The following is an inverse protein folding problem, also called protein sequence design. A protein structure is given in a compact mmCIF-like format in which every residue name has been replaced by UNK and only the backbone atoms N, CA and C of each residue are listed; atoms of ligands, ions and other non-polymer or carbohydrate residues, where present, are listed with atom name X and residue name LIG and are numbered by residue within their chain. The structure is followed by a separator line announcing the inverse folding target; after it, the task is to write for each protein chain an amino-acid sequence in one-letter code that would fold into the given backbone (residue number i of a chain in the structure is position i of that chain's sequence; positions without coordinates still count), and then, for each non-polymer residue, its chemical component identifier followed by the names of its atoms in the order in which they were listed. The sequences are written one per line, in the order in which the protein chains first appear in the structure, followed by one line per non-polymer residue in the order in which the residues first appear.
data_IF_997606102268
#
_entry.id   IF_997606102268
#
_cell.length_a   1.000
_cell.length_b   1.000
_cell.length_c   1.000
_cell.angle_alpha   90.00
_cell.angle_beta   90.00
_cell.angle_gamma   90.00
#
_symmetry.space_group_name_H-M   'P 1'
#
loop_
_entity.id
_entity.type
_entity.pdbx_description
1 polymer ?
#
# COMPACT_ATOMS: atom_id res chain seq x y z
N UNK A 1 28.98 -28.74 43.93
CA UNK A 1 29.59 -28.46 42.72
C UNK A 1 28.52 -27.90 41.95
N UNK A 2 28.28 -26.25 41.84
CA UNK A 2 27.31 -25.27 40.86
C UNK A 2 28.06 -25.52 39.94
N UNK A 3 27.34 -26.03 38.97
CA UNK A 3 27.79 -25.57 37.52
C UNK A 3 26.85 -23.74 37.28
N UNK A 4 27.48 -22.55 37.57
CA UNK A 4 26.85 -21.65 37.02
C UNK A 4 26.81 -21.10 35.59
N UNK A 5 25.87 -21.81 35.08
CA UNK A 5 25.29 -21.22 33.65
C UNK A 5 25.07 -20.14 32.81
N UNK A 6 25.46 -18.74 33.46
CA UNK A 6 25.31 -17.77 33.11
C UNK A 6 26.11 -17.46 31.61
N UNK A 7 24.66 -18.48 30.40
CA UNK A 7 25.17 -17.73 28.80
C UNK A 7 24.31 -16.96 29.16
N UNK A 8 25.41 -15.99 28.87
CA UNK A 8 24.91 -14.14 28.97
C UNK A 8 25.01 -13.87 26.68
N UNK A 9 24.03 -14.20 27.11
CA UNK A 9 23.33 -13.88 24.98
C UNK A 9 23.92 -12.48 24.88
N UNK A 10 24.82 -12.50 24.12
CA UNK A 10 25.16 -11.21 23.81
C UNK A 10 23.93 -10.65 22.58
N UNK A 11 23.00 -9.37 23.45
CA UNK A 11 22.14 -9.05 21.90
C UNK A 11 22.89 -8.23 21.29
N UNK A 12 22.70 -9.14 19.87
CA UNK A 12 23.30 -8.35 19.02
C UNK A 12 22.41 -7.12 18.41
N UNK A 13 23.08 -5.80 18.55
CA UNK A 13 22.34 -4.48 17.99
C UNK A 13 22.68 -4.27 16.59
N UNK A 14 21.43 -4.72 16.14
CA UNK A 14 21.40 -4.20 14.48
C UNK A 14 20.84 -2.77 14.32
N UNK A 15 20.91 -2.32 13.51
CA UNK A 15 20.32 -1.00 13.45
C UNK A 15 19.52 -1.53 11.91
N UNK A 16 18.14 -1.63 12.29
CA UNK A 16 17.22 -1.84 10.71
C UNK A 16 17.19 -0.62 10.23
N UNK A 17 17.42 -0.31 8.78
CA UNK A 17 17.43 0.63 8.31
C UNK A 17 15.95 1.44 7.82
N UNK A 18 15.12 0.33 7.56
CA UNK A 18 13.38 0.06 6.82
C UNK A 18 12.67 -1.31 6.47
N UNK A 19 11.92 -1.14 6.68
CA UNK A 19 10.53 -2.86 6.80
C UNK A 19 9.99 -2.69 5.12
N UNK A 20 10.44 -3.41 4.41
CA UNK A 20 9.08 -4.11 3.68
C UNK A 20 8.07 -4.85 3.79
N UNK A 21 7.25 -4.62 3.58
CA UNK A 21 5.89 -5.20 3.38
C UNK A 21 5.71 -5.39 2.46
N UNK A 22 4.72 -6.34 2.31
CA UNK A 22 3.46 -6.65 1.30
C UNK A 22 2.69 -6.27 1.34
N UNK A 23 1.73 -5.26 0.68
CA UNK A 23 0.54 -4.32 1.29
C UNK A 23 -1.07 -5.24 1.40
N UNK A 24 -0.99 -6.81 1.33
CA UNK A 24 -1.77 -7.43 2.01
C UNK A 24 -1.46 -7.84 3.37
N UNK A 25 -0.01 -6.96 3.71
CA UNK A 25 0.00 -8.00 5.24
C UNK A 25 0.05 -6.33 5.75
N UNK A 26 -0.41 -5.35 6.01
CA UNK A 26 -1.20 -4.02 6.48
C UNK A 26 -1.34 -4.54 8.12
N UNK A 27 -1.43 -5.64 8.72
CA UNK A 27 -1.74 -5.87 10.12
C UNK A 27 -0.23 -5.66 10.64
N UNK A 28 0.81 -5.93 10.10
CA UNK A 28 2.10 -5.94 10.67
C UNK A 28 2.20 -4.55 11.30
N UNK A 29 1.75 -3.50 10.66
CA UNK A 29 2.11 -1.95 10.18
C UNK A 29 2.45 -1.53 11.85
N UNK A 30 1.49 -1.71 12.85
CA UNK A 30 1.89 -1.64 14.54
C UNK A 30 2.64 -2.24 14.60
N UNK A 31 3.05 -2.84 14.28
CA UNK A 31 4.88 -3.67 15.21
C UNK A 31 6.16 -2.72 14.23
N UNK A 32 5.73 -2.05 12.91
CA UNK A 32 6.95 -1.24 12.73
C UNK A 32 6.72 -0.10 13.34
N UNK A 33 5.33 0.65 13.82
CA UNK A 33 4.97 1.61 14.35
C UNK A 33 6.06 1.97 15.88
N UNK A 34 6.24 0.82 16.33
CA UNK A 34 7.11 0.73 18.09
C UNK A 34 8.54 1.36 17.85
N UNK A 35 9.45 1.17 16.83
CA UNK A 35 10.48 1.38 16.95
C UNK A 35 10.83 2.46 15.98
N UNK A 36 10.17 3.29 14.95
CA UNK A 36 10.08 4.27 14.26
C UNK A 36 11.25 4.34 12.92
N UNK A 37 10.73 3.03 12.57
CA UNK A 37 11.46 2.35 11.41
C UNK A 37 10.58 2.64 10.26
N UNK A 38 11.04 3.39 8.90
CA UNK A 38 10.80 3.55 7.77
C UNK A 38 9.95 2.25 6.69
N UNK A 39 8.44 2.68 6.91
CA UNK A 39 7.87 1.03 6.29
C UNK A 39 7.58 1.23 4.49
N UNK A 40 8.17 0.54 3.73
CA UNK A 40 7.86 0.85 2.21
C UNK A 40 6.72 -0.73 1.82
N UNK A 41 5.44 -0.11 1.69
CA UNK A 41 4.83 -0.98 1.25
C UNK A 41 5.48 -1.45 -0.37
N UNK A 42 5.33 -2.86 -0.50
CA UNK A 42 5.52 -3.23 -2.07
C UNK A 42 4.37 -3.79 -2.67
N UNK A 43 3.68 -3.66 -3.62
CA UNK A 43 2.50 -3.80 -4.26
C UNK A 43 2.81 -4.86 -5.48
N UNK A 44 2.49 -5.96 -5.25
CA UNK A 44 2.27 -6.55 -6.67
C UNK A 44 1.30 -6.60 -7.58
N UNK A 45 0.80 -6.12 -7.26
CA UNK A 45 -0.55 -5.42 -7.95
C UNK A 45 -0.19 -4.24 -9.27
N UNK A 46 -1.16 -4.24 -10.94
CA UNK A 46 -0.36 -3.11 -11.09
C UNK A 46 -0.65 -2.28 -11.05
N UNK A 47 0.21 -0.68 -11.54
CA UNK A 47 0.41 0.19 -11.32
C UNK A 47 -0.39 0.87 -11.36
N UNK A 48 -1.82 0.57 -12.48
CA UNK A 48 -2.88 1.35 -13.06
C UNK A 48 -3.87 1.27 -11.45
N UNK A 49 -3.86 -0.02 -10.85
CA UNK A 49 -4.83 -0.31 -9.49
C UNK A 49 -4.57 1.03 -8.49
N UNK A 50 -3.05 1.55 -8.70
CA UNK A 50 -3.00 2.38 -7.53
C UNK A 50 -3.39 3.78 -7.36
N UNK A 51 -4.36 4.57 -8.18
CA UNK A 51 -5.10 5.58 -8.50
C UNK A 51 -6.32 4.97 -7.57
N UNK A 52 -6.59 3.99 -7.88
CA UNK A 52 -8.22 2.70 -6.92
C UNK A 52 -7.48 3.24 -5.46
N UNK A 53 -6.83 2.69 -4.96
CA UNK A 53 -6.49 2.53 -3.35
C UNK A 53 -6.52 3.91 -3.10
N UNK A 54 -5.89 4.80 -3.38
CA UNK A 54 -5.38 6.44 -3.23
C UNK A 54 -7.07 6.81 -3.10
N UNK A 55 -7.60 7.01 -3.89
CA UNK A 55 -8.93 7.40 -4.24
C UNK A 55 -10.52 6.62 -3.39
N UNK A 56 -9.76 5.36 -2.69
CA UNK A 56 -11.02 4.68 -2.42
C UNK A 56 -12.17 4.92 -1.13
N UNK A 57 -10.99 5.50 -0.16
CA UNK A 57 -11.45 6.08 1.22
C UNK A 57 -11.85 7.21 0.83
N UNK A 58 -11.81 8.08 -0.11
CA UNK A 58 -12.30 9.21 -0.38
C UNK A 58 -13.88 8.60 -1.27
N UNK A 59 -13.64 8.30 -2.26
CA UNK A 59 -15.01 7.51 -2.62
C UNK A 59 -15.93 6.90 -1.99
N UNK A 60 -15.46 5.78 -1.05
CA UNK A 60 -16.14 4.93 -0.05
C UNK A 60 -16.57 6.18 1.10
N UNK A 61 -16.40 7.21 1.38
CA UNK A 61 -17.23 8.33 1.95
C UNK A 61 -18.36 8.97 1.19
N UNK A 62 -18.40 9.19 -0.38
CA UNK A 62 -18.81 10.30 -1.13
C UNK A 62 -20.48 8.98 -1.32
N UNK A 63 -20.23 8.05 -1.04
CA UNK A 63 -21.60 6.94 -1.21
C UNK A 63 -22.29 6.55 -0.11
N UNK A 64 -23.16 6.62 0.34
CA UNK A 64 -23.77 6.15 1.51
C UNK A 64 -24.26 4.84 1.02
N UNK A 65 -24.48 3.69 -0.12
CA UNK A 65 -24.71 2.63 -0.47
C UNK A 65 -23.77 1.93 -0.61
N UNK A 66 -23.64 1.18 -0.71
CA UNK A 66 -22.56 -0.29 -0.76
C UNK A 66 -22.37 -0.62 -2.35
N UNK A 67 -20.97 -0.54 -2.69
CA UNK A 67 -20.88 -0.74 -4.42
C UNK A 67 -21.26 -2.05 -4.81
N UNK A 68 -21.43 -2.76 -3.73
CA UNK A 68 -22.28 -4.20 -3.86
C UNK A 68 -23.68 -4.01 -4.91
N UNK A 69 -24.45 -3.00 -4.84
CA UNK A 69 -25.94 -2.45 -4.96
C UNK A 69 -25.80 -1.80 -5.91
N UNK A 70 -24.54 -1.00 -6.15
CA UNK A 70 -24.65 0.48 -7.36
C UNK A 70 -23.99 -0.19 -8.57
N UNK A 71 -25.00 0.09 -9.40
CA UNK A 71 -25.30 0.14 -10.86
C UNK A 71 -24.21 1.24 -11.83
N UNK A 72 -23.60 2.60 -10.77
CA UNK A 72 -23.04 3.44 -11.34
C UNK A 72 -21.67 2.95 -11.36
N UNK A 73 -20.66 3.90 -12.34
CA UNK A 73 -19.35 3.97 -12.65
C UNK A 73 -18.69 5.01 -11.56
N UNK A 74 -17.47 3.93 -10.87
CA UNK A 74 -16.75 4.92 -9.92
C UNK A 74 -15.77 5.56 -11.12
N UNK A 75 -15.67 7.06 -11.36
CA UNK A 75 -15.24 7.60 -11.72
C UNK A 75 -13.40 8.26 -10.42
N UNK A 76 -12.56 7.41 -11.13
CA UNK A 76 -10.98 7.79 -10.68
C UNK A 76 -11.00 8.38 -11.83
N UNK A 77 -9.29 9.61 -11.27
CA UNK A 77 -8.50 9.84 -12.01
C UNK A 77 -7.89 8.81 -13.04
N UNK A 78 -7.58 9.19 -13.79
CA UNK A 78 -6.24 8.10 -14.51
C UNK A 78 -6.89 6.87 -14.62
N UNK A 79 -7.92 6.45 -14.55
CA UNK A 79 -8.70 4.99 -14.61
C UNK A 79 -9.55 5.17 -15.62
N UNK A 80 -9.87 4.28 -16.62
CA UNK A 80 -10.95 4.13 -17.35
C UNK A 80 -12.36 3.95 -16.00
N UNK A 81 -13.52 4.12 -16.31
CA UNK A 81 -14.89 4.18 -15.13
C UNK A 81 -15.04 2.36 -14.81
N UNK A 82 -14.58 2.48 -13.65
CA UNK A 82 -14.91 1.20 -13.00
C UNK A 82 -16.42 1.12 -12.76
N UNK A 83 -17.24 -0.20 -13.02
CA UNK A 83 -18.79 -0.66 -12.24
C UNK A 83 -18.82 -0.80 -10.97
N UNK A 84 -19.19 -0.13 -9.73
CA UNK A 84 -19.11 0.05 -8.74
C UNK A 84 -19.28 -1.66 -8.59
N UNK A 85 -19.81 -2.52 -8.83
CA UNK A 85 -20.68 -3.90 -8.60
C UNK A 85 -19.20 -4.88 -8.80
N UNK A 86 -18.27 -4.24 -9.70
CA UNK A 86 -17.09 -5.00 -9.83
C UNK A 86 -16.08 -5.00 -8.73
N UNK A 87 -16.21 -4.06 -8.22
CA UNK A 87 -15.36 -4.01 -7.04
C UNK A 87 -15.50 -4.97 -5.83
N UNK A 88 -14.18 -5.83 -5.85
CA UNK A 88 -14.47 -6.76 -5.42
C UNK A 88 -13.84 -6.65 -3.32
N UNK A 89 -14.65 -7.74 -2.77
CA UNK A 89 -14.08 -7.18 -1.30
C UNK A 89 -13.69 -5.43 -0.77
N UNK A 90 -14.29 -5.20 -0.93
CA UNK A 90 -14.72 -3.31 -0.98
C UNK A 90 -14.50 -3.25 1.00
N UNK A 91 -14.83 -4.16 1.76
CA UNK A 91 -14.01 -3.66 3.57
C UNK A 91 -12.43 -4.02 3.72
N UNK A 92 -11.75 -5.01 2.61
CA UNK A 92 -10.71 -5.32 3.05
C UNK A 92 -9.74 -4.60 2.42
N UNK A 93 -10.13 -3.86 0.78
CA UNK A 93 -9.41 -2.81 0.53
C UNK A 93 -9.75 -1.19 1.05
N UNK A 94 -10.63 -1.02 1.73
CA UNK A 94 -10.61 0.34 2.35
C UNK A 94 -9.57 -0.15 3.99
N UNK A 95 -9.19 -0.79 4.44
CA UNK A 95 -8.58 -1.22 5.82
C UNK A 95 -7.23 -0.86 4.79
N UNK A 96 -7.12 -1.36 3.63
CA UNK A 96 -5.39 -0.98 3.72
C UNK A 96 -5.52 0.06 2.66
N UNK A 97 -6.21 0.69 2.13
CA UNK A 97 -6.14 2.09 1.39
C UNK A 97 -6.18 3.19 2.50
N UNK A 98 -6.51 2.58 3.51
CA UNK A 98 -6.29 3.87 4.91
C UNK A 98 -5.30 3.87 5.87
N UNK A 99 -4.42 2.48 5.07
CA UNK A 99 -2.85 2.41 6.00
C UNK A 99 -2.02 3.16 4.95
N UNK A 100 -2.29 3.47 3.74
CA UNK A 100 -1.37 4.33 2.59
C UNK A 100 -0.59 5.25 3.28
N UNK A 101 -1.50 6.22 3.97
CA UNK A 101 -0.73 7.91 4.65
C UNK A 101 0.11 7.68 5.62
N UNK A 102 0.07 6.11 6.19
CA UNK A 102 1.08 5.84 7.22
C UNK A 102 2.60 5.50 6.67
N UNK A 103 2.70 4.87 5.32
CA UNK A 103 3.91 4.35 5.04
C UNK A 103 4.77 5.54 4.35
N UNK A 104 6.10 5.26 4.51
CA UNK A 104 7.11 6.31 3.65
C UNK A 104 7.33 6.25 2.48
N UNK A 105 7.01 5.16 1.98
CA UNK A 105 7.51 4.61 0.42
C UNK A 105 6.71 3.27 0.02
N UNK A 106 5.92 3.40 -1.41
CA UNK A 106 5.23 2.74 -2.32
C UNK A 106 6.05 2.43 -3.27
N UNK A 107 6.46 0.57 -3.43
CA UNK A 107 7.08 0.30 -4.12
C UNK A 107 6.22 -0.77 -5.27
N UNK A 108 6.50 -0.44 -6.22
CA UNK A 108 5.46 -1.81 -7.04
C UNK A 108 6.14 -2.23 -7.71
N UNK A 109 5.85 -3.34 -7.98
CA UNK A 109 6.75 -4.58 -9.07
C UNK A 109 5.38 -4.38 -10.19
N UNK A 110 6.48 -3.76 -10.94
CA UNK A 110 6.12 -3.16 -12.40
C UNK A 110 7.56 -2.02 -13.33
N UNK A 111 7.22 -1.85 -15.06
CA UNK A 111 8.20 -1.27 -15.32
C UNK A 111 7.96 -0.53 -16.57
N UNK A 112 8.35 0.65 -17.04
CA UNK A 112 7.92 1.72 -17.52
C UNK A 112 7.08 0.89 -18.47
N UNK A 113 7.68 -0.06 -19.84
CA UNK A 113 7.19 -0.66 -21.20
C UNK A 113 5.71 -1.38 -20.68
N UNK A 114 5.88 -1.55 -19.33
CA UNK A 114 4.38 -2.58 -19.44
C UNK A 114 3.44 -1.62 -19.03
N UNK A 115 3.38 -0.36 -18.57
CA UNK A 115 2.40 0.42 -18.01
C UNK A 115 2.59 1.64 -17.50
N UNK A 116 3.24 2.44 -19.56
CA UNK A 116 3.35 3.31 -19.91
C UNK A 116 2.29 4.43 -19.40
N UNK A 117 1.37 4.02 -19.63
CA UNK A 117 0.07 5.13 -19.50
C UNK A 117 0.21 5.84 -17.85
N UNK A 118 0.65 4.39 -16.87
CA UNK A 118 -0.03 4.63 -15.89
C UNK A 118 1.02 4.94 -14.86
N UNK A 119 2.39 4.88 -15.61
CA UNK A 119 3.81 4.94 -14.76
C UNK A 119 3.79 6.92 -15.38
N UNK A 120 3.26 7.70 -16.28
CA UNK A 120 3.48 8.92 -17.07
C UNK A 120 2.23 9.74 -15.81
N UNK A 121 1.18 9.04 -15.80
CA UNK A 121 0.37 9.58 -14.90
C UNK A 121 0.54 9.60 -13.41
N UNK A 122 1.14 8.87 -12.46
CA UNK A 122 1.68 8.76 -11.32
C UNK A 122 3.12 10.00 -11.33
N UNK A 123 3.58 9.63 -12.63
CA UNK A 123 5.16 10.72 -12.38
C UNK A 123 4.53 12.24 -12.23
N UNK A 124 3.06 12.01 -13.10
CA UNK A 124 2.46 13.69 -12.95
C UNK A 124 1.68 13.86 -12.17
N UNK A 125 1.96 13.34 -11.12
CA UNK A 125 0.68 14.09 -9.55
C UNK A 125 -0.52 13.67 -9.81
N UNK A 126 -0.77 12.93 -11.10
CA UNK A 126 -2.63 13.02 -11.05
C UNK A 126 -3.20 12.04 -10.49
N UNK A 127 -2.10 11.12 -9.54
CA UNK A 127 -2.89 9.98 -8.62
C UNK A 127 -2.54 10.73 -6.94
N UNK A 128 -3.10 12.57 -6.72
CA UNK A 128 -3.54 12.42 -5.45
C UNK A 128 -2.25 12.71 -3.83
N UNK A 129 -1.26 11.48 -4.28
CA UNK A 129 -0.14 11.00 -3.06
C UNK A 129 0.86 11.48 -2.95
N UNK A 130 0.69 12.25 -2.03
CA UNK A 130 2.60 12.56 -1.49
C UNK A 130 3.94 11.83 -1.90
N UNK A 131 3.85 10.58 -1.83
CA UNK A 131 4.11 9.28 -1.62
C UNK A 131 5.63 9.23 -2.72
N UNK A 132 6.64 8.87 -2.06
CA UNK A 132 7.65 8.49 -3.39
C UNK A 132 6.98 6.96 -3.79
N UNK A 133 6.94 6.88 -5.09
CA UNK A 133 6.42 5.97 -5.84
C UNK A 133 7.91 5.56 -6.13
N UNK A 134 8.33 4.31 -6.42
CA UNK A 134 9.89 3.15 -6.91
C UNK A 134 9.19 2.07 -7.48
N UNK A 135 9.12 2.18 -8.76
CA UNK A 135 8.67 1.25 -9.90
C UNK A 135 10.38 0.76 -9.44
N UNK A 136 9.68 -1.28 -8.95
CA UNK A 136 11.24 -2.17 -9.00
C UNK A 136 11.01 -3.15 -9.97
N UNK A 137 12.52 -2.59 -10.37
CA UNK A 137 13.07 -3.65 -11.56
C UNK A 137 13.71 -4.44 -11.17
N UNK A 138 13.34 -6.13 -10.99
CA UNK A 138 13.91 -7.30 -11.15
C UNK A 138 14.29 -7.91 -12.42
#
# INVERSE_FOLDING_TARGET
MLINNSSTYRKLRYKTHGLIMDFICTSGLCVAAEPDIPVTFSLHLLLAFLPFFLCFPTLHQSYTESFRHMKDFLDIPSLPPILATDTTRPAYFLDVASQFPQVARIMINTFELLESKADKATSDGLCGAHHQFLASVH
#
